data_IF_435633883209
#
_entry.id   IF_435633883209
#
_cell.length_a   1.000
_cell.length_b   1.000
_cell.length_c   1.000
_cell.angle_alpha   90.00
_cell.angle_beta   90.00
_cell.angle_gamma   90.00
#
_symmetry.space_group_name_H-M   'P 1'
#
loop_
_entity.id
_entity.type
_entity.pdbx_description
1 polymer ?
#
# COMPACT_ATOMS: atom_id res chain seq x y z
N UNK A 1 -2.39 -4.84 -8.47
CA UNK A 1 -3.02 -4.95 -7.22
C UNK A 1 -3.66 -4.03 -6.78
N UNK A 2 -4.79 -4.65 -6.07
CA UNK A 2 -5.73 -4.28 -4.76
C UNK A 2 -5.99 -5.40 -3.68
N UNK A 3 -5.90 -4.67 -2.77
CA UNK A 3 -6.50 -5.46 -1.41
C UNK A 3 -7.71 -5.18 -0.92
N UNK A 4 -8.49 -6.00 -0.13
CA UNK A 4 -9.63 -5.56 0.96
C UNK A 4 -9.61 -6.94 1.53
N UNK A 5 -9.95 -6.96 2.46
CA UNK A 5 -10.29 -8.12 3.85
C UNK A 5 -11.02 -9.26 3.21
N UNK A 6 -12.14 -8.84 2.20
CA UNK A 6 -12.52 -10.54 1.69
C UNK A 6 -13.13 -9.81 -0.24
N UNK A 7 -13.80 -10.78 -1.09
CA UNK A 7 -13.72 -10.96 -1.58
C UNK A 7 -15.62 -10.39 -2.29
N UNK A 8 -16.44 -10.17 -1.08
CA UNK A 8 -17.81 -9.62 -1.18
C UNK A 8 -17.67 -8.16 -1.07
N UNK A 9 -16.87 -7.33 -2.37
CA UNK A 9 -17.03 -6.00 -2.40
C UNK A 9 -18.42 -5.27 -2.85
N UNK A 10 -19.04 -4.24 -2.33
CA UNK A 10 -19.61 -3.55 -2.71
C UNK A 10 -20.42 -3.26 -4.62
N UNK A 11 -21.23 -3.84 -4.66
CA UNK A 11 -21.30 -3.70 -6.28
C UNK A 11 -21.01 -2.23 -7.42
N UNK A 12 -21.24 -0.95 -6.36
CA UNK A 12 -20.27 0.51 -6.72
C UNK A 12 -18.92 0.08 -6.76
N UNK A 13 -18.26 -0.85 -6.05
CA UNK A 13 -16.88 -0.93 -6.33
C UNK A 13 -16.69 -1.26 -7.23
N UNK A 14 -17.41 -2.74 -7.61
CA UNK A 14 -16.95 -3.84 -8.05
C UNK A 14 -17.23 -2.93 -9.62
N UNK A 15 -18.14 -1.98 -9.75
CA UNK A 15 -18.45 -1.01 -10.60
C UNK A 15 -17.33 -0.04 -11.46
N UNK A 16 -16.49 0.52 -10.00
CA UNK A 16 -15.76 1.54 -10.38
C UNK A 16 -13.94 0.49 -10.72
N UNK A 17 -14.34 -0.55 -10.42
CA UNK A 17 -12.96 -1.17 -11.09
C UNK A 17 -13.23 -1.94 -12.18
N UNK A 18 -14.27 -2.55 -12.64
CA UNK A 18 -14.60 -2.64 -13.84
C UNK A 18 -14.54 -1.66 -14.83
N UNK A 19 -15.06 -0.55 -14.81
CA UNK A 19 -14.26 0.56 -15.60
C UNK A 19 -13.36 1.14 -15.57
N UNK A 20 -12.48 1.15 -14.94
CA UNK A 20 -11.03 1.79 -14.99
C UNK A 20 -10.45 0.51 -15.52
N UNK A 21 -10.94 -0.95 -15.85
CA UNK A 21 -9.83 -1.74 -16.34
C UNK A 21 -10.25 -1.76 -17.49
N UNK A 22 -11.55 -1.76 -17.97
CA UNK A 22 -11.79 -1.76 -19.57
C UNK A 22 -11.18 -0.46 -20.34
N UNK A 23 -10.75 0.59 -19.50
CA UNK A 23 -10.00 1.45 -20.01
C UNK A 23 -8.37 1.17 -19.88
N UNK A 24 -8.20 0.22 -19.77
CA UNK A 24 -6.98 -0.22 -19.41
C UNK A 24 -6.47 -1.74 -19.42
N UNK A 25 -6.75 -2.43 -20.83
CA UNK A 25 -6.74 -3.41 -21.38
C UNK A 25 -5.64 -4.36 -21.00
N UNK A 26 -4.32 -3.53 -21.24
CA UNK A 26 -2.89 -3.88 -21.43
C UNK A 26 -2.55 -4.52 -20.07
N UNK A 27 -3.22 -4.22 -19.31
CA UNK A 27 -3.51 -4.62 -17.27
C UNK A 27 -3.84 -5.58 -17.07
N UNK A 28 -2.96 -6.68 -16.11
CA UNK A 28 -3.40 -7.93 -15.39
C UNK A 28 -4.14 -6.85 -14.07
N UNK A 29 -5.41 -7.73 -13.57
CA UNK A 29 -5.96 -7.17 -12.51
C UNK A 29 -5.99 -8.22 -11.74
N UNK A 30 -5.27 -7.79 -10.22
CA UNK A 30 -4.46 -8.55 -8.86
C UNK A 30 -5.74 -8.27 -8.07
N UNK A 31 -6.63 -9.29 -7.51
CA UNK A 31 -7.18 -8.93 -6.18
C UNK A 31 -7.02 -10.17 -4.79
N UNK A 32 -6.45 -9.59 -3.79
CA UNK A 32 -5.81 -9.80 -2.79
C UNK A 32 -7.11 -9.83 -1.38
N UNK A 33 -7.38 -11.21 -1.13
CA UNK A 33 -8.59 -10.81 0.31
C UNK A 33 -6.98 -11.46 1.68
N UNK A 34 -7.55 -11.48 2.58
CA UNK A 34 -6.91 -11.78 3.43
C UNK A 34 -6.14 -13.22 3.44
N UNK A 35 -7.06 -13.91 2.85
CA UNK A 35 -6.31 -15.44 2.43
C UNK A 35 -5.24 -15.53 1.79
N UNK A 36 -5.62 -14.79 0.65
CA UNK A 36 -4.73 -15.04 -0.51
C UNK A 36 -3.68 -14.08 0.20
N UNK A 37 -3.58 -12.99 0.34
CA UNK A 37 -2.22 -12.29 1.00
C UNK A 37 -1.48 -13.57 1.70
N UNK A 38 -1.88 -13.88 3.32
CA UNK A 38 -1.60 -15.20 3.93
C UNK A 38 -0.55 -16.03 3.23
N UNK A 39 -1.33 -16.59 1.93
CA UNK A 39 -0.59 -17.08 1.18
C UNK A 39 0.76 -16.75 0.31
N UNK A 40 0.19 -15.88 -0.24
CA UNK A 40 1.16 -14.87 -1.21
C UNK A 40 2.70 -14.67 -0.61
N UNK A 41 2.28 -14.69 1.21
CA UNK A 41 3.58 -14.35 1.91
C UNK A 41 4.12 -15.81 2.13
N UNK A 42 3.53 -16.71 2.26
CA UNK A 42 4.51 -17.82 2.67
C UNK A 42 5.05 -18.56 1.72
N UNK A 43 4.26 -18.17 0.57
CA UNK A 43 5.38 -18.67 -0.71
C UNK A 43 6.30 -17.81 -0.70
N UNK A 44 5.99 -16.39 -1.15
CA UNK A 44 7.62 -15.67 -1.70
C UNK A 44 8.12 -14.93 -0.64
N UNK A 45 7.61 -15.31 0.89
CA UNK A 45 8.80 -14.99 1.85
C UNK A 45 9.11 -16.09 2.98
N UNK A 46 9.80 -15.56 3.65
CA UNK A 46 10.84 -16.07 4.75
C UNK A 46 9.99 -16.52 5.90
N UNK A 47 9.93 -17.39 6.65
CA UNK A 47 8.64 -17.64 7.65
C UNK A 47 8.65 -16.86 8.64
N UNK A 48 9.85 -15.97 8.83
CA UNK A 48 9.86 -14.70 9.91
C UNK A 48 9.13 -13.66 9.24
N UNK A 49 9.39 -13.15 8.34
CA UNK A 49 8.76 -12.09 7.59
C UNK A 49 7.09 -12.47 7.47
N UNK A 50 7.02 -13.65 6.98
CA UNK A 50 5.05 -14.08 7.60
C UNK A 50 4.81 -13.98 9.11
N UNK A 51 5.66 -14.23 10.01
CA UNK A 51 5.07 -14.04 11.50
C UNK A 51 5.13 -12.78 11.94
N UNK A 52 6.05 -12.24 11.40
CA UNK A 52 5.69 -10.62 11.48
C UNK A 52 4.64 -9.88 11.47
N UNK A 53 4.17 -10.26 9.95
CA UNK A 53 3.10 -9.74 9.20
C UNK A 53 1.64 -10.34 10.16
N UNK A 54 1.59 -11.97 10.47
CA UNK A 54 0.66 -12.14 11.90
C UNK A 54 0.46 -11.53 13.06
N UNK A 55 1.28 -10.80 13.55
CA UNK A 55 1.79 -10.02 14.42
C UNK A 55 0.82 -8.84 14.58
N UNK A 56 0.60 -8.30 13.31
CA UNK A 56 -0.16 -6.93 13.01
C UNK A 56 -1.69 -7.32 13.32
N UNK A 57 -2.40 -6.37 14.14
CA UNK A 57 -3.75 -6.47 14.59
C UNK A 57 -4.84 -5.65 13.91
N UNK A 58 -4.02 -4.57 13.55
CA UNK A 58 -4.90 -3.67 12.57
C UNK A 58 -4.89 -3.74 11.25
N UNK A 59 -5.98 -4.07 10.64
CA UNK A 59 -5.87 -4.12 9.18
C UNK A 59 -5.29 -3.38 8.04
N UNK A 60 -5.28 -1.80 8.53
CA UNK A 60 -4.78 -0.68 7.86
C UNK A 60 -3.15 -1.11 7.89
N UNK A 61 -2.59 -1.57 8.77
CA UNK A 61 -1.38 -2.04 8.81
C UNK A 61 -0.89 -3.10 8.20
N UNK A 62 -1.95 -4.09 8.17
CA UNK A 62 -1.80 -5.25 7.44
C UNK A 62 -1.71 -4.92 5.86
N UNK A 63 -2.48 -3.97 5.35
CA UNK A 63 -2.84 -3.58 3.67
C UNK A 63 -1.44 -3.03 3.81
N UNK A 64 -1.03 -1.86 4.46
CA UNK A 64 0.37 -1.45 3.99
C UNK A 64 1.75 -2.09 3.92
N UNK A 65 1.91 -3.56 5.08
CA UNK A 65 2.75 -4.46 4.97
C UNK A 65 2.97 -5.08 3.43
N UNK A 66 1.44 -5.20 3.25
CA UNK A 66 1.53 -6.08 1.88
C UNK A 66 1.44 -5.41 0.54
N UNK A 67 1.11 -4.19 0.60
CA UNK A 67 1.16 -3.75 -0.56
C UNK A 67 2.90 -3.30 -0.95
N UNK A 68 3.45 -3.06 -0.04
CA UNK A 68 5.46 -3.04 -0.36
C UNK A 68 5.72 -4.65 -0.56
N UNK A 69 5.21 -5.20 0.02
CA UNK A 69 5.54 -6.63 -0.15
C UNK A 69 5.57 -7.27 -1.64
N UNK A 70 4.16 -7.30 -2.04
CA UNK A 70 3.33 -7.81 -3.33
C UNK A 70 4.06 -6.43 -4.15
N UNK A 71 4.57 -5.39 -4.21
CA UNK A 71 5.12 -4.38 -5.31
C UNK A 71 6.94 -4.47 -5.16
N UNK A 72 7.39 -5.19 -4.11
CA UNK A 72 8.89 -5.61 -3.92
C UNK A 72 9.08 -6.69 -5.46
N UNK A 73 8.28 -7.54 -4.77
CA UNK A 73 7.95 -9.10 -5.17
C UNK A 73 7.47 -9.26 -6.62
N UNK A 74 6.98 -8.34 -7.07
CA UNK A 74 6.10 -8.73 -8.52
C UNK A 74 5.97 -7.28 -8.99
N UNK A 75 6.56 -6.37 -8.64
CA UNK A 75 6.26 -4.61 -9.55
C UNK A 75 4.50 -4.57 -9.36
N UNK A 76 4.60 -3.67 -10.55
CA UNK A 76 3.73 -3.24 -11.11
C UNK A 76 2.75 -2.45 -10.77
N UNK A 77 1.18 -2.08 -10.16
CA UNK A 77 0.73 -0.80 -9.67
C UNK A 77 -0.11 -1.48 -8.44
N UNK A 78 0.01 -1.01 -7.54
CA UNK A 78 -0.79 -0.83 -6.49
C UNK A 78 -1.97 -0.05 -5.86
N UNK A 79 -3.40 -0.26 -5.44
CA UNK A 79 -4.06 1.20 -5.60
C UNK A 79 -5.07 0.27 -4.55
N UNK A 80 -5.67 1.60 -3.42
CA UNK A 80 -6.24 1.24 -2.54
C UNK A 80 -7.23 0.81 -3.31
N UNK A 81 -8.29 -0.05 -2.50
CA UNK A 81 -9.79 -0.43 -3.16
C UNK A 81 -11.26 0.70 -3.34
N UNK A 82 -10.73 1.88 -2.34
CA UNK A 82 -11.37 2.87 -2.46
C UNK A 82 -11.22 3.98 -3.44
N UNK A 83 -10.10 3.94 -4.41
CA UNK A 83 -9.35 4.42 -5.18
C UNK A 83 -9.62 4.32 -7.01
N UNK A 84 -9.49 4.87 -7.92
CA UNK A 84 -9.72 4.38 -9.10
C UNK A 84 -8.83 5.33 -9.46
N UNK A 85 -8.30 4.75 -11.46
CA UNK A 85 -7.29 5.80 -11.93
C UNK A 85 -8.48 6.61 -13.45
N UNK A 86 -7.97 7.73 -13.09
CA UNK A 86 -8.21 8.86 -14.46
C UNK A 86 -7.80 8.23 -15.46
N UNK A 87 -8.15 8.12 -16.99
CA UNK A 87 -7.76 7.79 -17.93
C UNK A 87 -6.67 6.58 -18.21
N UNK A 88 -5.56 6.40 -19.10
CA UNK A 88 -5.09 5.45 -19.25
C UNK A 88 -3.86 5.46 -18.43
N UNK A 89 -3.57 4.34 -18.19
CA UNK A 89 -2.23 4.21 -17.46
C UNK A 89 -1.10 4.67 -18.32
N UNK A 90 -0.74 4.27 -19.72
CA UNK A 90 0.01 4.23 -20.96
C UNK A 90 0.09 5.77 -21.09
N UNK A 91 -1.04 6.65 -20.61
CA UNK A 91 -0.56 8.09 -21.24
C UNK A 91 0.09 9.09 -20.25
N UNK A 92 0.58 8.16 -19.02
CA UNK A 92 1.22 8.95 -18.21
C UNK A 92 2.65 7.62 -17.34
N UNK A 93 3.08 6.51 -17.32
CA UNK A 93 3.33 5.73 -17.31
C UNK A 93 4.28 5.23 -18.14
N UNK A 94 5.38 5.64 -18.27
CA UNK A 94 6.64 5.67 -19.62
C UNK A 94 7.23 4.15 -19.31
N UNK A 95 7.82 3.37 -20.56
CA UNK A 95 8.50 2.15 -20.62
C UNK A 95 9.37 1.71 -19.98
N UNK A 96 10.18 3.50 -19.53
CA UNK A 96 11.18 3.18 -18.73
C UNK A 96 11.17 3.56 -17.37
N UNK A 97 9.96 4.10 -16.88
CA UNK A 97 9.77 4.36 -15.71
C UNK A 97 9.92 2.85 -14.44
N UNK A 98 10.85 2.76 -13.98
CA UNK A 98 11.20 2.15 -12.72
C UNK A 98 10.43 2.16 -11.54
N UNK A 99 9.89 3.45 -11.31
CA UNK A 99 9.20 4.01 -10.02
C UNK A 99 8.56 4.93 -10.42
N UNK A 100 7.57 5.55 -10.19
CA UNK A 100 6.94 6.77 -10.23
C UNK A 100 6.00 6.75 -8.62
N UNK A 101 6.62 8.44 -7.82
CA UNK A 101 6.35 8.53 -6.65
C UNK A 101 5.70 10.20 -6.54
N UNK A 102 4.32 10.09 -5.68
CA UNK A 102 4.05 11.50 -5.40
C UNK A 102 4.37 11.71 -3.87
N UNK A 103 3.75 13.11 -3.61
CA UNK A 103 3.73 13.54 -2.13
C UNK A 103 2.00 13.52 -2.28
N UNK A 104 1.46 13.34 -1.12
CA UNK A 104 0.57 13.45 -0.54
C UNK A 104 -0.28 15.24 -0.18
N UNK A 105 -1.92 15.62 0.03
CA UNK A 105 -1.75 16.70 0.28
C UNK A 105 -1.09 17.79 1.38
N UNK A 106 -0.30 16.78 2.31
CA UNK A 106 0.15 16.95 3.08
C UNK A 106 1.51 17.18 2.06
N UNK A 107 2.78 17.76 2.29
CA UNK A 107 3.87 17.92 1.16
C UNK A 107 5.12 17.03 1.82
N UNK A 108 4.76 16.62 3.40
CA UNK A 108 5.74 16.01 3.95
C UNK A 108 5.94 15.15 3.74
N UNK A 109 4.74 14.29 3.35
CA UNK A 109 4.57 12.65 2.88
C UNK A 109 4.63 12.21 2.07
N UNK A 110 4.94 10.98 1.20
CA UNK A 110 5.13 10.43 -0.04
C UNK A 110 3.44 9.58 0.10
N UNK A 111 2.65 9.62 -1.06
CA UNK A 111 1.78 8.94 -0.98
C UNK A 111 1.89 7.93 -1.14
N UNK A 112 1.04 6.39 -0.55
CA UNK A 112 1.25 4.99 -0.84
C UNK A 112 -0.11 4.89 -0.51
N UNK A 113 -1.43 5.35 -0.77
CA UNK A 113 -2.26 4.93 -1.21
C UNK A 113 -2.76 4.00 -2.74
N UNK A 114 -1.74 5.18 -3.64
CA UNK A 114 -1.14 4.59 -4.97
C UNK A 114 0.25 4.35 -5.06
N UNK A 115 0.99 3.23 -5.96
CA UNK A 115 2.18 2.67 -5.83
C UNK A 115 2.70 2.49 -6.91
N UNK A 116 3.57 3.04 -8.09
CA UNK A 116 4.28 2.34 -9.08
C UNK A 116 5.52 1.84 -9.04
N UNK A 117 5.87 0.56 -9.09
CA UNK A 117 7.23 0.10 -9.02
C UNK A 117 7.89 -0.74 -9.52
N UNK A 118 8.56 -1.23 -10.56
CA UNK A 118 9.65 -2.37 -10.80
C UNK A 118 9.80 -3.44 -9.70
N UNK A 119 9.70 -4.48 -9.89
CA UNK A 119 10.28 -5.54 -8.60
C UNK A 119 11.61 -5.04 -8.55
N UNK A 120 11.90 -5.38 -6.95
CA UNK A 120 13.19 -4.71 -6.30
C UNK A 120 13.91 -3.85 -6.17
N UNK A 121 12.34 -2.85 -5.94
CA UNK A 121 13.25 -0.99 -6.38
C UNK A 121 13.78 -0.73 -4.86
N UNK A 122 14.56 -0.01 -4.96
CA UNK A 122 15.65 0.20 -3.54
C UNK A 122 14.58 1.00 -2.23
N UNK A 123 13.60 1.73 -3.12
CA UNK A 123 12.63 2.28 -2.06
C UNK A 123 11.95 1.54 -1.32
N UNK A 124 11.59 0.20 -2.04
CA UNK A 124 10.83 -0.57 -1.52
C UNK A 124 11.52 -1.79 -0.23
N UNK A 125 12.64 -1.99 -0.75
CA UNK A 125 13.29 -2.66 0.25
C UNK A 125 13.83 -2.21 1.36
N UNK A 126 14.08 -0.99 1.12
CA UNK A 126 14.47 0.23 2.38
C UNK A 126 13.16 0.35 3.26
N UNK A 127 11.68 0.69 2.32
CA UNK A 127 10.73 0.71 3.44
C UNK A 127 10.68 -0.80 3.97
N UNK A 128 10.69 -1.46 3.58
CA UNK A 128 10.36 -3.21 3.98
C UNK A 128 10.77 -3.65 5.31
N UNK A 129 12.13 -3.34 4.97
CA UNK A 129 13.61 -3.53 6.07
C UNK A 129 13.11 -2.87 7.00
N UNK A 130 12.70 -1.27 7.40
CA UNK A 130 12.17 -0.31 8.18
C UNK A 130 11.09 -0.47 8.64
N UNK A 131 10.23 -1.51 8.32
CA UNK A 131 8.64 -1.69 8.62
C UNK A 131 9.19 -3.20 9.60
N UNK A 132 9.79 -3.99 8.67
CA UNK A 132 10.27 -5.45 9.81
C UNK A 132 10.75 -4.60 11.06
N UNK A 133 11.53 -3.62 10.85
CA UNK A 133 12.10 -3.61 12.30
C UNK A 133 11.61 -2.93 13.31
N UNK A 134 10.27 -2.10 12.84
CA UNK A 134 9.47 -1.40 13.53
C UNK A 134 8.71 -2.24 14.03
N UNK A 135 8.40 -3.48 13.28
CA UNK A 135 7.02 -4.73 14.20
C UNK A 135 8.08 -5.45 14.90
N UNK A 136 9.13 -5.72 14.62
CA UNK A 136 10.39 -6.80 15.55
C UNK A 136 10.54 -5.83 17.02
N UNK A 137 10.61 -4.59 17.02
CA UNK A 137 11.08 -3.48 18.10
C UNK A 137 10.13 -2.91 19.01
N UNK A 138 8.33 -3.65 17.77
CA UNK A 138 7.18 -2.73 18.67
C UNK A 138 7.36 -1.14 19.10
N UNK A 139 8.00 -0.74 17.78
CA UNK A 139 8.42 0.75 18.29
C UNK A 139 7.39 1.63 18.57
N UNK A 140 6.38 1.93 17.81
CA UNK A 140 5.48 2.43 17.48
C UNK A 140 4.00 1.54 17.90
N UNK A 141 3.62 1.51 18.82
CA UNK A 141 2.39 0.49 19.51
C UNK A 141 1.12 0.89 19.21
N UNK A 142 1.06 2.40 19.07
CA UNK A 142 -0.19 3.03 18.97
C UNK A 142 -0.31 4.03 18.00
N UNK A 143 0.76 3.39 16.96
CA UNK A 143 1.15 4.36 15.43
C UNK A 143 0.88 3.54 14.41
N UNK A 144 -0.05 3.76 13.59
CA UNK A 144 0.44 2.91 11.99
C UNK A 144 0.72 3.62 11.76
N UNK A 145 0.86 4.65 11.67
CA UNK A 145 1.42 5.83 9.89
C UNK A 145 3.07 5.60 10.62
N UNK A 146 3.38 5.39 11.46
CA UNK A 146 5.02 5.04 12.12
C UNK A 146 5.51 4.00 11.80
N UNK A 147 4.03 2.87 12.73
CA UNK A 147 4.83 1.39 12.20
C UNK A 147 4.61 0.92 10.54
N UNK A 148 3.45 1.49 9.96
CA UNK A 148 3.82 0.08 8.50
C UNK A 148 3.41 1.57 7.65
N UNK A 149 2.67 2.93 8.25
CA UNK A 149 1.78 3.37 6.75
C UNK A 149 3.08 4.77 5.99
N UNK A 150 2.43 5.68 6.01
CA UNK A 150 2.97 6.77 5.07
C UNK A 150 4.54 7.82 5.69
N UNK A 151 4.79 7.54 7.03
CA UNK A 151 5.81 8.01 7.49
C UNK A 151 6.71 7.69 7.64
N UNK A 152 7.06 6.14 7.85
CA UNK A 152 8.07 4.86 7.66
C UNK A 152 8.42 4.85 6.03
N UNK A 153 7.82 4.59 5.27
CA UNK A 153 7.52 4.47 3.76
C UNK A 153 8.52 6.30 3.14
N UNK A 154 7.59 7.06 3.58
CA UNK A 154 8.58 8.69 3.54
C UNK A 154 10.06 9.04 4.00
N UNK A 155 10.20 8.03 5.43
CA UNK A 155 11.40 7.80 6.13
C UNK A 155 12.52 7.12 5.04
N UNK A 156 11.67 6.16 4.47
CA UNK A 156 12.64 4.71 4.05
C UNK A 156 13.25 5.14 2.46
N UNK A 157 11.93 6.27 1.74
CA UNK A 157 12.48 7.02 0.36
C UNK A 157 13.48 7.95 0.68
N UNK A 158 13.31 8.98 1.66
CA UNK A 158 14.53 9.83 2.01
C UNK A 158 15.63 9.25 2.46
N UNK A 159 16.04 8.40 3.33
CA UNK A 159 17.10 7.66 3.61
C UNK A 159 17.91 6.89 2.37
N UNK A 160 16.95 6.54 1.52
CA UNK A 160 17.43 5.68 0.02
C UNK A 160 18.32 6.96 -0.94
N UNK A 161 17.60 8.06 -0.91
CA UNK A 161 18.12 9.08 -1.52
C UNK A 161 18.98 9.70 -0.87
N UNK A 162 18.94 9.77 0.47
CA UNK A 162 20.25 10.33 1.13
C UNK A 162 21.67 9.37 0.80
N UNK A 163 21.35 8.55 0.31
CA UNK A 163 22.64 7.77 0.79
C UNK A 163 22.94 7.39 -1.11
N UNK A 164 21.87 7.40 -2.01
CA UNK A 164 22.35 7.54 -3.56
C UNK A 164 21.03 8.42 -4.42
N UNK A 165 21.31 9.28 -4.41
CA UNK A 165 20.56 9.96 -5.09
C UNK A 165 20.32 9.98 -6.63
N UNK A 166 20.82 9.01 -7.47
CA UNK A 166 20.88 8.16 -8.54
C UNK A 166 19.95 7.57 -8.93
N UNK A 167 19.37 7.07 -7.92
CA UNK A 167 18.39 5.73 -7.71
C UNK A 167 17.25 6.33 -8.68
N UNK A 168 16.56 5.43 -9.26
CA UNK A 168 16.13 6.24 -10.95
C UNK A 168 14.50 5.78 -10.24
N UNK A 169 13.79 7.46 -10.72
CA UNK A 169 12.59 7.44 -10.08
C UNK A 169 12.22 8.53 -11.09
N UNK A 170 10.53 8.67 -11.21
CA UNK A 170 10.03 9.98 -11.57
C UNK A 170 9.08 10.34 -10.00
N UNK A 171 9.33 12.00 -10.30
CA UNK A 171 8.45 12.54 -9.02
C UNK A 171 6.99 12.83 -9.69
N UNK A 172 5.60 12.62 -9.93
CA UNK A 172 4.92 13.35 -10.13
C UNK A 172 4.25 14.48 -9.19
N UNK A 173 3.63 15.48 -9.56
CA UNK A 173 2.98 16.41 -8.83
C UNK A 173 1.81 15.86 -8.28
N UNK A 174 1.28 16.25 -6.53
CA UNK A 174 0.60 16.19 -6.18
C UNK A 174 -0.51 14.97 -6.06
N UNK A 175 -0.70 13.86 -5.82
CA UNK A 175 -1.92 12.55 -5.68
C UNK A 175 -1.59 12.33 -7.53
N UNK A 176 -0.50 12.39 -8.15
CA UNK A 176 -0.06 12.03 -9.26
C UNK A 176 -1.05 12.53 -10.23
N UNK A 177 -0.46 14.15 -10.07
CA UNK A 177 -1.13 15.05 -10.99
C UNK A 177 -2.79 14.74 -11.44
N UNK A 178 -3.36 13.95 -10.90
CA UNK A 178 -5.15 13.59 -10.81
C UNK A 178 -4.99 12.57 -11.87
N UNK A 179 -4.07 11.92 -12.25
CA UNK A 179 -4.05 10.64 -13.17
C UNK A 179 -4.61 9.21 -12.31
N UNK A 180 -4.83 9.36 -11.05
CA UNK A 180 -5.33 8.70 -10.23
C UNK A 180 -6.69 9.37 -9.76
N UNK A 181 -7.39 8.55 -8.68
CA UNK A 181 -8.75 9.25 -7.85
C UNK A 181 -8.81 8.63 -6.85
N UNK A 182 -8.14 9.61 -5.68
CA UNK A 182 -8.71 9.17 -4.44
C UNK A 182 -10.00 9.20 -4.00
N UNK A 183 -10.48 7.84 -3.20
CA UNK A 183 -11.74 7.75 -3.02
C UNK A 183 -12.61 7.90 -3.90
N UNK A 184 -13.52 7.41 -4.46
CA UNK A 184 -14.56 7.55 -4.88
C UNK A 184 -16.31 7.80 -4.31
N UNK A 185 -17.02 8.45 -4.85
CA UNK A 185 -18.41 8.79 -4.09
C UNK A 185 -19.04 7.73 -3.21
N UNK A 186 -19.46 7.85 -2.17
CA UNK A 186 -19.79 6.55 -1.29
C UNK A 186 -19.18 5.30 -1.17
N UNK A 187 -17.50 5.56 -1.36
CA UNK A 187 -17.19 4.29 -1.34
C UNK A 187 -16.72 3.85 0.04
N UNK A 188 -16.50 5.04 1.03
CA UNK A 188 -16.32 5.23 2.41
C UNK A 188 -17.56 4.19 3.54
N UNK A 189 -18.79 4.67 3.03
CA UNK A 189 -20.20 4.33 3.82
C UNK A 189 -20.09 2.62 3.18
N UNK A 190 -20.42 2.40 1.67
CA UNK A 190 -20.23 0.80 1.69
C UNK A 190 -19.13 0.28 1.99
N UNK A 191 -18.17 0.17 2.12
CA UNK A 191 -16.82 -0.46 2.53
C UNK A 191 -16.10 -0.54 4.22
N UNK A 192 -16.71 0.60 5.05
CA UNK A 192 -16.20 0.39 6.41
C UNK A 192 -17.58 0.16 7.11
N UNK A 193 -17.62 0.02 8.22
CA UNK A 193 -18.35 0.07 9.19
C UNK A 193 -18.31 1.67 9.95
N UNK A 194 -19.20 2.54 10.47
CA UNK A 194 -19.16 3.36 11.52
C UNK A 194 -18.31 2.80 12.62
N UNK A 195 -17.33 3.44 12.82
CA UNK A 195 -17.09 3.56 13.43
C UNK A 195 -15.37 2.45 13.58
N UNK A 196 -15.35 2.04 12.58
CA UNK A 196 -14.12 0.35 12.70
C UNK A 196 -13.29 1.24 11.05
N UNK A 197 -12.62 2.72 11.70
CA UNK A 197 -11.48 3.48 10.82
C UNK A 197 -10.61 3.42 11.91
N UNK A 198 -9.06 3.00 11.26
CA UNK A 198 -7.75 2.49 11.83
C UNK A 198 -7.69 3.83 12.99
N UNK A 199 -7.59 4.97 12.27
CA UNK A 199 -7.69 6.19 13.14
C UNK A 199 -8.03 5.67 14.46
N UNK A 200 -9.66 5.67 14.65
CA UNK A 200 -10.12 5.39 16.16
C UNK A 200 -9.63 3.87 16.83
N UNK A 201 -9.55 3.02 16.28
CA UNK A 201 -9.04 1.68 15.96
C UNK A 201 -7.68 1.97 17.08
N UNK A 202 -6.58 2.11 16.51
CA UNK A 202 -5.61 2.61 16.85
C UNK A 202 -4.81 3.07 18.30
N UNK A 203 -6.61 3.98 18.79
CA UNK A 203 -6.50 4.54 20.35
C UNK A 203 -6.87 3.52 21.07
N UNK A 204 -7.82 2.66 20.96
CA UNK A 204 -7.81 1.10 21.87
C UNK A 204 -7.33 -0.44 21.55
N UNK A 205 -6.70 -0.22 20.47
CA UNK A 205 -6.21 -1.33 19.75
C UNK A 205 -4.90 -1.22 19.71
N UNK A 206 -3.74 -1.59 20.04
CA UNK A 206 -2.26 -1.85 19.53
C UNK A 206 -2.37 -2.56 18.00
N UNK A 207 -0.91 -1.56 17.26
CA UNK A 207 -0.81 -2.10 16.26
C UNK A 207 -0.93 -3.19 15.89
N UNK A 208 -0.04 -3.84 16.97
CA UNK A 208 0.89 -5.72 17.26
C UNK A 208 -0.13 -6.19 18.19
N UNK A 209 -0.92 -7.36 17.82
CA UNK A 209 -1.35 -8.29 18.86
C UNK A 209 -0.05 -8.47 20.29
N UNK A 210 -1.24 -8.65 21.23
CA UNK A 210 0.21 -8.96 22.56
C UNK A 210 0.41 -10.51 22.53
N UNK A 211 1.39 -10.65 22.78
CA UNK A 211 2.19 -11.94 22.67
C UNK A 211 1.13 -12.67 23.85
N UNK A 212 1.18 -14.20 23.02
CA UNK A 212 0.43 -15.21 23.96
C UNK A 212 1.40 -15.69 24.82
N UNK A 213 0.70 -15.61 25.91
CA UNK A 213 1.46 -16.03 27.07
C UNK A 213 1.54 -17.03 27.20
#
# INVERSE_FOLDING_TARGET
HQTFKNRNLPFVTRWHIAKFLKRNPDYNYEFYDDERIEFFLKDEYDEDTYKLYKRLNIGAAKADFFRYAVLYKKGGIYLDIDSGINGRLKDFIMPNDVAIITREGNPELFAQWALIYAPGHPFLEKTMEMVKHNIVSNKYPNDVHRMTGPTVYTEAINASLALDRSIPHRILGTDYDKNFKVKYNLGKFFLYKKGDHWKTKQLTTPVLKPEEK
#
